data_IF_531268247972
#
_entry.id   IF_531268247972
#
_cell.length_a   1.000
_cell.length_b   1.000
_cell.length_c   1.000
_cell.angle_alpha   90.00
_cell.angle_beta   90.00
_cell.angle_gamma   90.00
#
_symmetry.space_group_name_H-M   'P 1'
#
loop_
_entity.id
_entity.type
_entity.pdbx_description
1 polymer ?
#
# COMPACT_ATOMS: atom_id res chain seq x y z
N UNK A 1 21.39 -13.38 6.95
CA UNK A 1 20.88 -12.89 8.40
C UNK A 1 20.86 -11.87 9.07
N UNK A 2 21.60 -10.90 8.57
CA UNK A 2 21.81 -9.53 9.43
C UNK A 2 21.10 -8.57 8.95
N UNK A 3 20.25 -8.93 7.48
CA UNK A 3 19.36 -7.84 6.97
C UNK A 3 18.29 -7.93 7.19
N UNK A 4 18.00 -9.38 7.90
CA UNK A 4 16.40 -9.41 8.47
C UNK A 4 16.40 -9.09 9.86
N UNK A 5 17.59 -9.21 10.56
CA UNK A 5 17.57 -8.55 12.05
C UNK A 5 17.10 -6.79 12.19
N UNK A 6 18.85 -6.31 10.97
CA UNK A 6 18.75 -4.85 10.69
C UNK A 6 16.76 -4.56 10.71
N UNK A 7 16.29 -4.91 10.15
CA UNK A 7 14.60 -4.38 9.33
C UNK A 7 13.83 -4.50 10.80
N UNK A 8 13.64 -5.27 11.26
CA UNK A 8 13.03 -6.16 12.22
C UNK A 8 13.36 -4.77 14.14
N UNK A 9 14.53 -4.20 13.55
CA UNK A 9 15.09 -3.89 14.90
C UNK A 9 14.47 -1.97 15.14
N UNK A 10 14.47 -1.85 13.00
CA UNK A 10 14.42 -0.58 12.87
C UNK A 10 12.86 -0.68 13.00
N UNK A 11 12.42 -1.35 12.70
CA UNK A 11 10.55 -1.66 12.28
C UNK A 11 10.13 -1.37 13.73
N UNK A 12 10.64 -2.59 14.26
CA UNK A 12 9.40 -2.91 15.71
C UNK A 12 9.94 -1.99 17.38
N UNK A 13 11.24 -1.29 17.38
CA UNK A 13 12.27 -1.37 18.29
C UNK A 13 12.34 0.34 18.12
N UNK A 14 12.57 0.60 17.30
CA UNK A 14 12.62 2.02 16.57
C UNK A 14 11.11 2.78 16.32
N UNK A 15 10.85 2.32 15.29
CA UNK A 15 9.21 3.60 14.99
C UNK A 15 8.09 2.96 15.91
N UNK A 16 7.55 1.53 15.99
CA UNK A 16 6.63 1.16 16.51
C UNK A 16 6.85 1.57 18.10
N UNK A 17 8.14 0.95 18.51
CA UNK A 17 8.50 1.54 19.86
C UNK A 17 8.25 2.61 20.36
N UNK A 18 9.01 3.83 19.45
CA UNK A 18 8.64 5.57 19.99
C UNK A 18 7.23 5.58 19.50
N UNK A 19 6.54 5.04 19.06
CA UNK A 19 4.92 5.26 18.33
C UNK A 19 4.65 6.27 17.49
N UNK A 20 6.14 6.29 16.33
CA UNK A 20 5.99 6.94 15.22
C UNK A 20 5.52 6.11 14.18
N UNK A 21 5.41 4.84 14.44
CA UNK A 21 3.88 4.12 13.97
C UNK A 21 3.28 2.85 14.25
N UNK A 22 2.23 1.98 14.00
CA UNK A 22 1.72 1.18 14.27
C UNK A 22 1.55 -0.11 13.18
N UNK A 23 1.61 -1.45 13.66
CA UNK A 23 1.15 -2.02 12.42
C UNK A 23 0.13 -2.87 12.92
N UNK A 24 -1.03 -2.94 11.69
CA UNK A 24 -2.28 -3.38 11.68
C UNK A 24 -1.81 -4.85 10.64
N UNK A 25 -2.42 -6.40 10.65
CA UNK A 25 -2.72 -7.42 9.75
C UNK A 25 -3.48 -5.98 8.98
N UNK A 26 -3.42 -6.40 7.22
CA UNK A 26 -4.60 -5.68 6.05
C UNK A 26 -4.43 -7.25 5.11
N UNK A 27 -5.49 -7.85 4.90
CA UNK A 27 -5.63 -8.95 4.13
C UNK A 27 -5.45 -8.35 2.59
N UNK A 28 -4.89 -9.73 1.86
CA UNK A 28 -4.51 -8.98 0.52
C UNK A 28 -5.23 -7.81 -0.08
N UNK A 29 -6.47 -8.70 -0.10
CA UNK A 29 -7.67 -8.25 -0.74
C UNK A 29 -8.11 -6.85 -0.36
N UNK A 30 -7.41 -6.46 1.18
CA UNK A 30 -7.77 -5.05 1.42
C UNK A 30 -6.24 -4.39 1.07
N UNK A 31 -5.61 -4.60 0.43
CA UNK A 31 -4.06 -4.35 0.76
C UNK A 31 -3.67 -2.77 -0.61
N UNK A 32 -4.06 -1.99 -0.19
CA UNK A 32 -4.17 -1.20 -1.21
C UNK A 32 -2.56 -0.96 -1.49
N UNK A 33 -1.38 -0.96 -1.38
CA UNK A 33 -0.55 -0.59 -1.39
C UNK A 33 -0.20 -2.51 -2.53
N UNK A 34 -0.82 -3.05 -2.86
CA UNK A 34 -0.52 -3.84 -3.62
C UNK A 34 -0.38 -3.58 -5.11
N UNK A 35 -1.42 -2.48 -5.06
CA UNK A 35 -1.53 -1.70 -6.80
C UNK A 35 0.05 -1.40 -7.19
N UNK A 36 0.87 -0.85 -6.42
CA UNK A 36 2.19 -0.21 -6.42
C UNK A 36 3.17 -0.91 -6.29
N UNK A 37 3.31 -2.29 -6.18
CA UNK A 37 4.11 -3.21 -5.77
C UNK A 37 4.10 -4.93 -6.84
N UNK A 38 2.99 -4.99 -7.24
CA UNK A 38 2.33 -5.96 -7.97
C UNK A 38 1.30 -5.55 -9.10
N UNK A 39 1.50 -6.73 -10.21
CA UNK A 39 0.73 -7.18 -11.24
C UNK A 39 -0.48 -7.49 -11.23
N UNK A 40 -1.57 -6.78 -11.04
CA UNK A 40 -2.90 -7.20 -10.23
C UNK A 40 -4.39 -7.37 -11.77
N UNK A 41 -4.77 -8.45 -11.15
CA UNK A 41 -5.83 -8.70 -12.12
C UNK A 41 -6.58 -7.50 -11.91
N UNK A 42 -7.45 -7.22 -13.10
CA UNK A 42 -8.08 -6.02 -13.64
C UNK A 42 -9.21 -5.88 -12.51
N UNK A 43 -9.47 -7.09 -11.82
CA UNK A 43 -10.96 -6.48 -10.57
C UNK A 43 -10.35 -6.15 -9.48
N UNK A 44 -9.04 -6.37 -9.28
CA UNK A 44 -8.61 -6.11 -7.68
C UNK A 44 -7.36 -4.77 -8.19
N UNK A 45 -7.05 -4.60 -9.41
CA UNK A 45 -6.88 -3.29 -9.97
C UNK A 45 -7.86 -1.75 -9.61
N UNK A 46 -9.15 -2.23 -9.92
CA UNK A 46 -10.03 -1.15 -10.12
C UNK A 46 -10.32 -0.84 -8.55
N UNK A 47 -10.08 -2.05 -7.70
CA UNK A 47 -10.91 -1.72 -6.76
C UNK A 47 -9.80 -1.21 -5.94
N UNK A 48 -8.66 -1.02 -6.09
CA UNK A 48 -7.71 -0.22 -4.78
C UNK A 48 -7.37 0.98 -5.95
N UNK A 49 -7.88 1.00 -7.52
CA UNK A 49 -7.88 2.83 -8.01
C UNK A 49 -9.22 3.31 -7.28
N UNK A 50 -10.13 2.56 -7.18
CA UNK A 50 -10.76 3.56 -6.75
C UNK A 50 -10.90 3.73 -5.08
N UNK A 51 -10.16 2.89 -4.29
CA UNK A 51 -10.23 2.75 -2.87
C UNK A 51 -8.92 3.95 -2.57
N UNK A 52 -8.05 4.50 -3.63
CA UNK A 52 -7.13 5.34 -3.40
C UNK A 52 -7.98 6.62 -3.64
N UNK A 53 -8.97 6.40 -4.21
CA UNK A 53 -9.56 8.08 -4.53
C UNK A 53 -9.20 8.35 -6.24
N UNK A 54 -9.14 7.53 -6.67
CA UNK A 54 -8.32 7.76 -7.56
C UNK A 54 -9.35 8.35 -8.90
N UNK A 55 -9.45 8.86 -9.35
CA UNK A 55 -10.67 8.75 -10.55
C UNK A 55 -9.75 9.07 -12.24
N UNK A 56 -10.48 8.13 -13.45
CA UNK A 56 -10.36 9.18 -14.75
C UNK A 56 -10.64 10.28 -14.68
N UNK A 57 -10.22 11.14 -15.42
CA UNK A 57 -10.45 12.46 -15.81
C UNK A 57 -10.96 12.39 -17.04
N UNK A 58 -12.57 12.68 -17.29
CA UNK A 58 -13.26 12.66 -18.49
C UNK A 58 -12.13 13.79 -19.24
N UNK A 59 -11.72 12.81 -20.32
CA UNK A 59 -10.77 13.93 -21.40
C UNK A 59 -11.79 14.98 -22.06
N UNK A 60 -11.47 16.04 -21.74
CA UNK A 60 -12.77 16.99 -22.08
C UNK A 60 -12.87 16.97 -23.60
N UNK A 61 -13.80 16.48 -24.01
CA UNK A 61 -13.43 16.86 -25.72
C UNK A 61 -13.34 18.27 -25.46
N UNK A 62 -12.22 18.97 -25.66
CA UNK A 62 -12.02 20.36 -26.36
C UNK A 62 -12.60 20.62 -27.85
N UNK A 63 -13.75 21.01 -27.86
CA UNK A 63 -14.22 21.91 -29.15
C UNK A 63 -13.59 22.81 -29.63
#
# INVERSE_FOLDING_TARGET
>A
TKHIQRKYHFVWDDLVGKGEAVIHYVPTDDMAADILTKPLVREQHWKFVRGMGLRMRSSGSDK
#
